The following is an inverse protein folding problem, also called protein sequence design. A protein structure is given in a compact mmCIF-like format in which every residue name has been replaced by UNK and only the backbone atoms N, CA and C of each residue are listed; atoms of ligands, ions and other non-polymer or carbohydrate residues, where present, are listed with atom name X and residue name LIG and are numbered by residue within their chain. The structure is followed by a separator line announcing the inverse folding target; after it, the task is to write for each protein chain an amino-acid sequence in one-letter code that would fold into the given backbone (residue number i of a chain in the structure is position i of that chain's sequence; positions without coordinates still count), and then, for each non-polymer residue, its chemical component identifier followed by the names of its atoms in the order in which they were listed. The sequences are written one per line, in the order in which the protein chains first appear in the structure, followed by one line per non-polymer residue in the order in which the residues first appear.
data_IF_094807850783
#
_entry.id   IF_094807850783
#
_cell.length_a   1.000
_cell.length_b   1.000
_cell.length_c   1.000
_cell.angle_alpha   90.00
_cell.angle_beta   90.00
_cell.angle_gamma   90.00
#
_symmetry.space_group_name_H-M   'P 1'
#
loop_
_entity.id
_entity.type
_entity.pdbx_description
1 polymer ?
#
# COMPACT_ATOMS: atom_id res chain seq x y z
N UNK A 1 -11.09 13.24 8.11
CA UNK A 1 -10.33 11.67 8.62
C UNK A 1 -8.82 11.88 8.51
N UNK A 2 -7.97 11.59 9.28
CA UNK A 2 -6.37 11.85 8.93
C UNK A 2 -5.87 10.92 8.16
N UNK A 3 -5.14 11.09 7.01
CA UNK A 3 -4.13 9.98 6.00
C UNK A 3 -3.56 9.59 6.94
N UNK A 4 -3.10 8.38 6.50
CA UNK A 4 -1.83 7.32 7.19
C UNK A 4 -0.67 7.85 7.01
N UNK A 5 0.21 8.00 7.57
CA UNK A 5 1.74 8.15 7.52
C UNK A 5 2.38 6.86 7.19
N UNK A 6 4.07 7.37 7.25
CA UNK A 6 5.00 6.94 7.21
C UNK A 6 5.02 5.18 6.21
N UNK A 7 4.22 5.34 4.47
CA UNK A 7 4.43 4.43 3.92
C UNK A 7 5.67 3.83 3.62
N UNK A 8 5.46 2.42 3.70
CA UNK A 8 6.41 1.69 3.57
C UNK A 8 6.56 0.51 2.78
N UNK A 9 7.18 0.06 1.84
CA UNK A 9 7.43 -0.94 1.11
C UNK A 9 8.57 -1.75 1.46
N UNK A 10 8.37 -3.27 2.24
CA UNK A 10 9.52 -3.80 2.35
C UNK A 10 9.52 -5.35 1.68
N UNK A 11 10.80 -5.63 0.96
CA UNK A 11 10.55 -7.20 0.22
C UNK A 11 11.47 -8.08 1.09
N UNK A 12 11.37 -9.19 1.17
CA UNK A 12 12.31 -10.08 1.76
C UNK A 12 11.42 -11.45 1.37
N UNK A 13 12.54 -12.06 0.76
CA UNK A 13 12.29 -13.71 0.01
C UNK A 13 10.78 -13.60 -1.08
N UNK A 14 10.81 -12.77 -1.68
CA UNK A 14 9.87 -12.41 -2.94
C UNK A 14 8.29 -12.03 -2.01
N UNK A 15 8.30 -12.23 -1.36
CA UNK A 15 7.34 -11.36 0.24
C UNK A 15 7.53 -10.16 -0.12
N UNK A 16 6.39 -9.42 -0.27
CA UNK A 16 6.80 -7.94 -0.51
C UNK A 16 5.41 -7.15 0.09
N UNK A 17 5.14 -6.47 1.28
CA UNK A 17 4.38 -6.13 2.45
C UNK A 17 4.37 -4.59 2.04
N UNK A 18 3.53 -3.88 2.05
CA UNK A 18 2.89 -2.62 2.56
C UNK A 18 2.61 -2.09 3.86
N UNK A 19 3.19 -1.63 4.19
CA UNK A 19 2.72 -0.71 5.96
C UNK A 19 2.81 0.18 5.66
N UNK A 20 1.85 1.07 6.93
CA UNK A 20 1.94 2.20 7.01
C UNK A 20 1.47 2.58 8.60
N UNK A 21 1.43 3.27 9.06
CA UNK A 21 1.11 4.23 11.02
C UNK A 21 0.10 4.75 10.51
N UNK A 22 -0.83 4.76 11.74
CA UNK A 22 -1.96 5.69 12.03
C UNK A 22 -2.56 5.83 13.13
N UNK A 23 -2.84 6.92 13.51
CA UNK A 23 -2.86 7.53 15.22
C UNK A 23 -4.02 6.89 15.41
N UNK A 24 -3.84 6.49 16.80
CA UNK A 24 -5.00 5.61 17.62
C UNK A 24 -6.75 6.39 17.35
N UNK A 25 -7.93 5.81 17.32
CA UNK A 25 -8.72 6.57 17.05
C UNK A 25 -9.66 5.76 17.52
N UNK A 26 -10.66 6.31 18.31
CA UNK A 26 -12.36 5.85 18.70
C UNK A 26 -13.14 4.76 17.86
N UNK A 27 -12.97 4.83 16.99
CA UNK A 27 -13.49 3.85 15.86
C UNK A 27 -12.54 3.29 15.28
N UNK A 28 -12.88 1.90 14.63
CA UNK A 28 -11.63 1.26 13.69
C UNK A 28 -11.80 1.38 12.13
N UNK A 29 -10.43 2.95 11.84
CA UNK A 29 -10.20 2.71 10.65
C UNK A 29 -10.34 1.66 9.45
N UNK A 30 -10.78 1.64 8.14
CA UNK A 30 -10.60 0.54 7.54
C UNK A 30 -9.48 1.38 6.72
N UNK A 31 -8.75 0.54 5.76
CA UNK A 31 -8.08 1.13 5.03
C UNK A 31 -8.31 0.30 3.33
N UNK A 32 -7.87 1.23 2.05
CA UNK A 32 -7.61 0.46 0.70
C UNK A 32 -6.51 0.78 -0.07
N UNK A 33 -5.53 0.47 -0.45
CA UNK A 33 -4.49 -0.22 -0.76
C UNK A 33 -4.58 -0.33 -2.03
N UNK A 34 -4.36 0.62 -2.85
CA UNK A 34 -4.13 0.74 -4.20
C UNK A 34 -2.29 0.76 -5.01
N UNK A 35 -2.14 0.10 -5.95
CA UNK A 35 -0.96 -0.13 -6.41
C UNK A 35 -1.03 0.47 -7.85
N UNK A 36 0.22 1.28 -8.18
CA UNK A 36 0.39 1.81 -10.16
C UNK A 36 1.93 1.01 -10.38
N UNK A 37 1.58 0.06 -11.35
CA UNK A 37 3.19 -0.38 -11.99
C UNK A 37 3.18 0.85 -13.22
N UNK A 38 4.73 1.29 -13.14
CA UNK A 38 5.01 1.49 -14.46
C UNK A 38 4.16 1.38 -15.22
N UNK A 39 4.22 0.45 -15.94
CA UNK A 39 3.99 0.16 -17.32
C UNK A 39 2.55 0.42 -17.73
N UNK A 40 1.78 0.35 -16.54
CA UNK A 40 0.17 0.50 -16.72
C UNK A 40 -0.40 2.18 -16.68
N UNK A 41 0.66 2.29 -15.73
CA UNK A 41 0.45 4.19 -15.09
C UNK A 41 -0.56 4.73 -14.69
N UNK A 42 -1.92 3.86 -14.48
CA UNK A 42 -2.60 3.97 -13.61
C UNK A 42 -2.54 3.18 -12.17
N UNK A 43 -3.36 3.51 -11.26
CA UNK A 43 -3.64 2.87 -9.71
C UNK A 43 -4.53 1.81 -10.14
N UNK A 44 -4.84 1.20 -9.29
CA UNK A 44 -5.79 0.17 -9.24
C UNK A 44 -5.77 -0.51 -7.97
N UNK A 45 -7.12 -0.84 -7.39
CA UNK A 45 -7.16 -1.53 -6.28
C UNK A 45 -6.55 -2.98 -6.11
N UNK A 46 -5.93 -3.26 -4.79
CA UNK A 46 -5.37 -4.65 -4.56
C UNK A 46 -6.62 -5.35 -3.89
N UNK A 47 -7.18 -6.17 -4.66
CA UNK A 47 -8.44 -6.45 -4.58
C UNK A 47 -8.68 -7.23 -2.78
N UNK A 48 -7.09 -7.51 -1.79
CA UNK A 48 -7.25 -8.64 -0.79
C UNK A 48 -6.72 -7.52 0.40
N UNK A 49 -6.90 -5.93 -0.18
CA UNK A 49 -6.69 -4.87 1.08
C UNK A 49 -7.83 -3.79 0.24
N UNK A 50 -8.81 -4.12 0.34
CA UNK A 50 -9.98 -3.28 0.26
C UNK A 50 -10.62 -3.36 1.41
N UNK A 51 -10.87 -2.04 2.30
CA UNK A 51 -11.41 -1.75 3.66
C UNK A 51 -11.06 -3.02 4.61
N UNK A 52 -9.77 -3.19 4.99
CA UNK A 52 -9.08 -4.14 5.87
C UNK A 52 -8.81 -3.00 7.18
N UNK A 53 -9.09 -3.59 8.23
CA UNK A 53 -8.44 -3.30 9.63
C UNK A 53 -7.12 -3.25 9.46
N UNK A 54 -6.69 -3.93 8.94
CA UNK A 54 -4.86 -4.14 9.29
C UNK A 54 -3.55 -3.06 8.56
N UNK A 55 -3.03 -2.90 9.30
CA UNK A 55 -1.96 -1.49 9.19
C UNK A 55 -1.06 -1.73 8.48
N UNK A 56 -1.19 -2.97 7.43
CA UNK A 56 -0.13 -3.84 5.98
C UNK A 56 -1.12 -4.16 5.23
N UNK A 57 -0.80 -4.39 3.89
CA UNK A 57 -1.02 -5.02 2.96
C UNK A 57 0.01 -6.15 2.13
N UNK A 58 -0.49 -7.82 1.93
CA UNK A 58 0.47 -8.29 0.97
C UNK A 58 0.52 -8.20 -0.26
N UNK A 59 1.16 -7.49 -1.31
CA UNK A 59 1.24 -6.93 -2.65
C UNK A 59 2.13 -7.78 -3.60
N UNK A 60 2.70 -8.79 -2.52
CA UNK A 60 3.47 -9.71 -3.35
C UNK A 60 2.87 -10.40 -4.99
N UNK A 61 2.08 -10.82 -5.32
CA UNK A 61 1.23 -10.69 -6.20
C UNK A 61 0.41 -9.98 -7.25
N UNK A 62 0.82 -8.85 -6.88
CA UNK A 62 0.27 -7.57 -7.63
C UNK A 62 1.84 -7.09 -8.10
N UNK A 63 3.22 -7.76 -7.65
CA UNK A 63 4.35 -7.48 -8.92
C UNK A 63 5.14 -8.60 -9.62
N UNK A 64 4.79 -8.31 -10.75
CA UNK A 64 4.87 -9.35 -12.11
C UNK A 64 6.31 -9.55 -12.11
N UNK A 65 6.66 -7.86 -12.63
CA UNK A 65 8.28 -7.80 -13.24
C UNK A 65 9.21 -7.35 -12.42
N UNK A 66 10.21 -8.09 -11.88
CA UNK A 66 11.23 -7.52 -10.59
C UNK A 66 11.93 -6.20 -11.26
N UNK A 67 12.05 -6.01 -12.32
CA UNK A 67 12.52 -4.51 -12.83
C UNK A 67 11.69 -3.36 -13.09
N UNK A 68 10.47 -3.57 -12.96
CA UNK A 68 9.75 -2.52 -13.03
C UNK A 68 9.50 -1.50 -12.17
N UNK A 69 8.88 -0.31 -11.87
CA UNK A 69 9.12 0.65 -11.17
C UNK A 69 7.13 0.36 -10.10
N UNK A 70 7.08 0.31 -9.36
CA UNK A 70 5.87 0.77 -8.25
C UNK A 70 6.09 1.61 -7.76
N UNK A 71 4.54 2.03 -7.83
CA UNK A 71 4.13 3.10 -6.53
C UNK A 71 2.65 2.63 -5.82
N UNK A 72 2.86 2.41 -4.52
CA UNK A 72 1.84 1.72 -3.37
C UNK A 72 1.21 3.38 -2.90
N UNK A 73 -0.38 2.93 -2.95
CA UNK A 73 -0.96 4.55 -2.22
C UNK A 73 -1.61 3.65 -1.31
N UNK A 74 -2.38 4.44 -0.45
CA UNK A 74 -3.25 3.80 1.13
C UNK A 74 -3.96 5.39 1.71
N UNK A 75 -5.27 5.05 1.45
CA UNK A 75 -6.28 5.73 2.13
C UNK A 75 -7.24 5.37 3.59
N UNK A 76 -7.51 6.08 4.15
CA UNK A 76 -8.25 5.81 5.27
C UNK A 76 -9.56 5.60 4.90
N UNK A 77 -10.75 5.15 5.86
CA UNK A 77 -12.16 5.10 5.75
C UNK A 77 -12.59 5.23 7.27
N UNK A 78 -13.22 6.11 7.63
CA UNK A 78 -14.01 6.61 8.70
C UNK A 78 -15.37 6.53 8.98
N UNK A 79 -16.21 5.54 8.97
CA UNK A 79 -17.65 6.22 8.95
C UNK A 79 -17.36 6.28 7.30
N UNK A 80 -18.59 7.21 6.85
CA UNK A 80 -18.40 7.33 5.73
C UNK A 80 -17.59 8.54 4.92
N UNK A 81 -16.88 8.99 6.00
CA UNK A 81 -15.75 9.85 5.63
C UNK A 81 -14.30 9.60 4.95
N UNK A 82 -13.65 9.70 3.41
CA UNK A 82 -12.50 9.22 3.65
C UNK A 82 -11.07 10.18 3.98
N UNK A 83 -10.08 9.82 4.22
CA UNK A 83 -8.50 10.56 3.82
C UNK A 83 -8.27 10.68 2.24
N UNK A 84 -7.41 11.54 2.03
CA UNK A 84 -6.93 11.77 1.07
C UNK A 84 -5.38 10.42 1.09
N UNK A 85 -5.16 10.17 -0.23
CA UNK A 85 -4.18 9.31 -0.42
C UNK A 85 -2.74 9.68 -0.08
N UNK A 86 -2.05 8.80 0.86
CA UNK A 86 -0.58 9.09 0.85
C UNK A 86 -0.21 7.72 0.22
N UNK A 87 1.01 8.08 -0.46
CA UNK A 87 1.66 7.29 -1.74
C UNK A 87 3.49 7.06 -1.55
N UNK A 88 3.64 5.72 -1.64
CA UNK A 88 4.86 5.57 -1.30
C UNK A 88 5.63 6.00 -1.93
N UNK A 89 7.46 6.05 -1.62
CA UNK A 89 8.51 6.18 -2.45
C UNK A 89 8.27 5.43 -3.85
N UNK A 90 8.96 4.90 -5.00
CA UNK A 90 9.21 4.38 -5.81
C UNK A 90 9.64 3.02 -5.19
N UNK A 91 9.16 2.09 -5.68
CA UNK A 91 9.75 0.48 -5.23
C UNK A 91 9.82 0.12 -6.80
N UNK A 92 11.29 -1.03 -6.77
CA UNK A 92 11.46 -1.77 -8.04
C UNK A 92 12.04 -3.08 -6.84
N UNK A 93 11.34 -4.04 -7.00
CA UNK A 93 11.90 -5.46 -6.29
C UNK A 93 13.42 -6.13 -6.36
N UNK A 94 13.93 -5.31 -7.70
CA UNK A 94 15.47 -6.45 -7.98
C UNK A 94 16.41 -5.38 -7.21
N UNK A 95 15.52 -3.98 -7.10
CA UNK A 95 16.91 -2.75 -6.03
C UNK A 95 16.69 -3.19 -5.14
N UNK A 96 15.44 -3.29 -4.39
CA UNK A 96 15.05 -3.05 -2.78
C UNK A 96 14.93 -4.37 -2.15
N UNK A 97 14.43 -5.23 -2.56
CA UNK A 97 14.19 -6.62 -2.02
C UNK A 97 15.40 -6.89 -1.38
N UNK A 98 15.48 -8.10 -0.70
CA UNK A 98 16.24 -8.54 0.23
C UNK A 98 15.89 -10.38 -0.42
N UNK A 99 16.97 -10.88 -0.47
CA UNK A 99 16.84 -12.24 -1.00
C UNK A 99 18.31 -13.16 -0.17
#
# INVERSE_FOLDING_TARGET
VPSPTKPLVTSENFKTIFNWQYPPMSETPRFTVEIKPYNLGTYKNVSTCVNISAHFCDVSREISHPLDSYWLRVKALLGSQQSEYVESKEFILQRHGKF
#
